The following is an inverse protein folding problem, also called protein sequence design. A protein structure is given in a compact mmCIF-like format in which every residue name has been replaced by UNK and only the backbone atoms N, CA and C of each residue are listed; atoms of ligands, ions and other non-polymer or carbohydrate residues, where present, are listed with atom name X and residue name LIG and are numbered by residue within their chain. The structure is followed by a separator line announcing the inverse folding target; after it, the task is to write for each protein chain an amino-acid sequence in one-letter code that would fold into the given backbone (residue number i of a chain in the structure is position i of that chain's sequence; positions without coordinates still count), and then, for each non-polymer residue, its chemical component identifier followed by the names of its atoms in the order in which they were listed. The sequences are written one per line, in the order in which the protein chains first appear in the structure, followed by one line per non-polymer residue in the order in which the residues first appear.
data_IF_187502871576
#
_entry.id   IF_187502871576
#
_cell.length_a   1.000
_cell.length_b   1.000
_cell.length_c   1.000
_cell.angle_alpha   90.00
_cell.angle_beta   90.00
_cell.angle_gamma   90.00
#
_symmetry.space_group_name_H-M   'P 1'
#
loop_
_entity.id
_entity.type
_entity.pdbx_description
1 polymer ?
#
# COMPACT_ATOMS: atom_id res chain seq x y z
N UNK A 1 25.77 -12.70 -14.00
CA UNK A 1 24.86 -12.55 -14.78
C UNK A 1 23.41 -12.53 -13.69
N UNK A 2 21.87 -12.23 -14.09
CA UNK A 2 20.88 -12.01 -12.75
C UNK A 2 20.60 -13.32 -12.95
N UNK A 3 20.73 -14.03 -11.93
CA UNK A 3 19.57 -14.68 -11.47
C UNK A 3 17.82 -15.11 -12.37
N UNK A 4 17.37 -15.51 -12.47
CA UNK A 4 16.18 -15.22 -13.03
C UNK A 4 14.78 -15.44 -12.14
N UNK A 5 14.25 -15.10 -11.55
CA UNK A 5 13.39 -14.92 -10.13
C UNK A 5 11.98 -15.83 -10.98
N UNK A 6 11.79 -16.71 -9.75
CA UNK A 6 10.19 -17.53 -10.26
C UNK A 6 9.22 -17.34 -8.62
N UNK A 7 7.98 -16.56 -9.02
CA UNK A 7 7.28 -16.85 -8.10
C UNK A 7 6.65 -18.13 -7.53
N UNK A 8 6.15 -18.46 -6.24
CA UNK A 8 5.70 -19.79 -5.74
C UNK A 8 4.47 -19.21 -5.16
N UNK A 9 2.98 -19.34 -5.68
CA UNK A 9 1.74 -18.68 -5.64
C UNK A 9 1.55 -19.65 -4.16
N UNK A 10 0.29 -18.59 -3.49
CA UNK A 10 -0.27 -19.25 -1.93
C UNK A 10 -1.07 -20.83 -2.75
N UNK A 11 -0.57 -21.80 -1.93
CA UNK A 11 -0.87 -23.05 -2.02
C UNK A 11 -0.79 -24.24 -3.04
N UNK A 12 0.56 -23.28 -3.91
CA UNK A 12 1.19 -24.11 -5.11
C UNK A 12 2.76 -24.40 -4.62
N UNK A 13 3.32 -25.38 -5.58
CA UNK A 13 4.65 -25.68 -5.44
C UNK A 13 5.64 -25.65 -6.62
N UNK A 14 6.58 -25.26 -6.01
CA UNK A 14 7.86 -25.48 -7.72
C UNK A 14 9.14 -26.56 -7.37
N UNK A 15 9.25 -26.85 -8.38
CA UNK A 15 10.51 -27.47 -8.20
C UNK A 15 11.21 -27.72 -9.49
N UNK A 16 12.95 -26.89 -9.65
CA UNK A 16 13.71 -27.22 -10.38
C UNK A 16 15.15 -27.35 -9.95
N UNK A 17 16.08 -27.41 -11.08
CA UNK A 17 16.96 -27.97 -11.09
C UNK A 17 18.06 -26.97 -12.10
N UNK A 18 17.43 -26.11 -12.73
CA UNK A 18 17.92 -24.96 -13.21
C UNK A 18 18.84 -24.22 -12.14
N UNK A 19 20.05 -24.15 -12.41
CA UNK A 19 20.72 -23.12 -11.63
C UNK A 19 21.03 -21.95 -11.82
N UNK A 20 20.42 -21.47 -12.55
CA UNK A 20 19.78 -20.00 -13.14
C UNK A 20 18.57 -19.49 -12.26
N UNK A 21 17.75 -20.47 -11.71
CA UNK A 21 16.53 -19.60 -11.68
C UNK A 21 16.91 -19.65 -9.79
N UNK A 22 15.63 -18.42 -8.97
CA UNK A 22 15.45 -18.91 -7.26
C UNK A 22 14.10 -18.71 -7.77
N UNK A 23 14.06 -19.27 -6.28
CA UNK A 23 12.49 -19.72 -6.46
C UNK A 23 12.00 -18.60 -4.75
N UNK A 24 10.79 -17.73 -5.15
CA UNK A 24 10.61 -16.54 -3.84
C UNK A 24 8.79 -17.11 -4.22
N UNK A 25 8.61 -16.88 -2.77
CA UNK A 25 7.55 -16.76 -2.13
C UNK A 25 7.38 -15.94 -0.42
N UNK A 26 6.21 -15.41 -0.47
CA UNK A 26 5.79 -14.52 0.76
C UNK A 26 5.00 -14.94 1.64
N UNK A 27 5.42 -15.35 2.52
CA UNK A 27 5.07 -15.94 4.17
C UNK A 27 4.10 -14.86 5.14
N UNK A 28 3.26 -15.01 5.62
CA UNK A 28 2.87 -14.45 6.80
C UNK A 28 2.56 -15.03 7.68
N UNK A 29 0.71 -15.58 8.26
CA UNK A 29 0.57 -16.90 8.82
C UNK A 29 0.11 -18.28 7.46
N UNK A 30 0.56 -17.79 6.82
CA UNK A 30 0.90 -19.20 5.97
C UNK A 30 2.32 -19.72 6.61
N UNK A 31 2.46 -21.05 5.60
CA UNK A 31 4.19 -21.63 6.31
C UNK A 31 4.89 -21.77 4.66
N UNK A 32 5.42 -21.03 4.55
CA UNK A 32 6.82 -22.31 3.08
C UNK A 32 7.34 -23.08 3.69
N UNK A 33 7.62 -24.29 2.29
CA UNK A 33 8.19 -25.44 2.98
C UNK A 33 9.82 -25.73 1.67
N UNK A 34 10.78 -25.58 2.23
CA UNK A 34 11.90 -25.71 1.57
C UNK A 34 12.18 -27.05 1.33
N UNK A 35 12.42 -27.42 0.44
CA UNK A 35 13.66 -29.02 0.17
C UNK A 35 14.64 -28.57 -0.74
N UNK A 36 15.75 -29.27 -0.27
CA UNK A 36 16.92 -28.65 -1.37
C UNK A 36 18.01 -30.33 -1.26
N UNK A 37 17.68 -30.48 -2.75
CA UNK A 37 19.42 -31.76 -2.38
C UNK A 37 20.56 -30.87 -2.71
N UNK A 38 21.44 -30.92 -2.16
CA UNK A 38 22.59 -30.65 -2.09
C UNK A 38 23.90 -31.18 -3.31
N UNK A 39 23.39 -32.61 -3.10
CA UNK A 39 24.07 -33.39 -4.43
C UNK A 39 23.70 -33.29 -5.60
N UNK A 40 22.27 -33.26 -6.09
CA UNK A 40 21.61 -33.21 -7.26
C UNK A 40 21.65 -31.38 -7.38
N UNK A 41 21.92 -30.66 -6.85
CA UNK A 41 21.69 -29.13 -6.73
C UNK A 41 19.88 -29.00 -7.18
N UNK A 42 19.48 -29.56 -6.81
CA UNK A 42 17.86 -29.83 -6.78
C UNK A 42 16.94 -28.60 -5.86
N UNK A 43 16.40 -27.97 -6.07
CA UNK A 43 15.29 -27.28 -5.13
C UNK A 43 13.71 -27.04 -5.38
N UNK A 44 13.26 -26.95 -4.24
CA UNK A 44 11.45 -27.16 -4.17
C UNK A 44 11.15 -26.51 -3.04
N UNK A 45 10.22 -25.90 -3.53
CA UNK A 45 9.75 -24.48 -2.68
C UNK A 45 7.88 -24.66 -2.45
N UNK A 46 7.39 -24.69 -1.78
CA UNK A 46 5.96 -25.24 -1.21
C UNK A 46 5.19 -24.28 -0.55
N UNK A 47 3.81 -23.90 -0.61
CA UNK A 47 3.60 -22.41 0.15
C UNK A 47 2.37 -23.43 0.35
N UNK A 48 2.03 -23.55 2.15
CA UNK A 48 0.88 -24.57 3.15
C UNK A 48 0.07 -22.88 3.31
N UNK A 49 -1.01 -23.12 3.38
CA UNK A 49 -2.08 -22.51 3.61
C UNK A 49 -2.64 -22.39 4.98
N UNK A 50 -3.04 -23.90 5.06
CA UNK A 50 -3.73 -25.17 6.00
C UNK A 50 -3.49 -25.95 6.61
N UNK A 51 -3.25 -26.58 8.25
CA UNK A 51 -2.70 -27.36 8.42
C UNK A 51 -3.27 -29.38 7.63
N UNK A 52 -4.36 -29.06 7.66
CA UNK A 52 -4.69 -30.73 6.97
C UNK A 52 -6.62 -30.34 6.46
N UNK A 53 -6.95 -31.07 5.39
CA UNK A 53 -8.09 -31.07 5.04
C UNK A 53 -9.20 -31.69 5.86
N UNK A 54 -8.90 -32.69 6.59
CA UNK A 54 -9.81 -33.43 7.39
C UNK A 54 -10.61 -32.43 8.54
N UNK A 55 -9.98 -31.76 8.69
CA UNK A 55 -9.67 -30.22 10.09
C UNK A 55 -10.18 -28.85 9.76
N UNK A 56 -10.72 -29.32 8.64
CA UNK A 56 -11.24 -27.47 7.64
C UNK A 56 -12.62 -27.52 7.33
N UNK A 57 -13.34 -26.18 7.20
CA UNK A 57 -14.46 -26.06 7.12
C UNK A 57 -14.18 -25.19 5.75
N UNK A 58 -12.86 -25.53 4.65
CA UNK A 58 -13.39 -24.59 3.50
C UNK A 58 -12.80 -25.78 2.93
N UNK A 59 -13.53 -25.69 1.53
CA UNK A 59 -12.90 -26.90 0.19
C UNK A 59 -12.11 -26.45 -0.79
N UNK A 60 -10.81 -26.05 -0.46
CA UNK A 60 -10.17 -26.00 -1.97
C UNK A 60 -9.54 -27.38 -2.77
N UNK A 61 -9.40 -26.96 -4.16
CA UNK A 61 -9.16 -28.13 -5.24
C UNK A 61 -7.43 -27.95 -5.55
N UNK A 62 -6.54 -27.45 -4.95
CA UNK A 62 -5.39 -26.82 -5.04
C UNK A 62 -4.83 -27.92 -4.08
N UNK A 63 -4.24 -29.22 -4.64
CA UNK A 63 -3.41 -30.42 -3.94
C UNK A 63 -2.70 -29.56 -2.82
N UNK A 64 -1.82 -28.54 -3.28
CA UNK A 64 -0.63 -28.08 -2.22
C UNK A 64 -0.95 -26.59 -1.54
N UNK A 65 -2.61 -26.41 -1.15
CA UNK A 65 -3.00 -25.96 0.23
C UNK A 65 -2.99 -25.96 1.67
N UNK A 66 -3.21 -27.33 1.51
CA UNK A 66 -2.85 -28.00 2.60
C UNK A 66 -1.75 -28.60 3.10
N UNK A 67 -0.99 -28.91 4.24
CA UNK A 67 0.25 -29.60 4.81
C UNK A 67 0.05 -30.98 4.37
N UNK A 68 -0.73 -31.74 4.65
CA UNK A 68 -1.28 -32.95 4.66
C UNK A 68 -1.69 -33.77 3.42
N UNK A 69 -1.57 -32.76 2.25
CA UNK A 69 -1.51 -32.92 0.57
C UNK A 69 -0.28 -32.35 0.30
N UNK A 70 0.23 -31.21 0.62
CA UNK A 70 1.46 -30.40 0.13
C UNK A 70 2.63 -30.75 0.40
N UNK A 71 2.65 -31.25 1.17
CA UNK A 71 4.11 -31.61 1.75
C UNK A 71 4.88 -32.99 1.03
N UNK A 72 3.43 -34.57 1.04
CA UNK A 72 3.65 -35.70 0.62
C UNK A 72 3.96 -35.35 -1.28
N UNK A 73 3.46 -34.49 -1.69
CA UNK A 73 3.66 -33.92 -3.34
C UNK A 73 4.60 -33.20 -3.48
N UNK A 74 5.54 -32.36 -2.44
CA UNK A 74 6.87 -31.65 -2.32
C UNK A 74 7.59 -33.10 -2.93
N UNK A 75 7.56 -33.69 -1.91
CA UNK A 75 8.39 -34.81 -1.85
C UNK A 75 8.36 -35.31 -3.34
N UNK A 76 7.56 -36.20 -3.25
CA UNK A 76 7.18 -36.73 -4.65
C UNK A 76 7.41 -36.18 -5.70
N UNK A 77 7.63 -35.37 -5.70
CA UNK A 77 7.50 -34.09 -7.16
C UNK A 77 9.26 -33.88 -6.97
N UNK A 78 9.92 -33.55 -5.87
CA UNK A 78 11.60 -33.68 -5.59
C UNK A 78 12.12 -35.01 -6.12
N UNK A 79 11.81 -36.63 -5.84
CA UNK A 79 12.15 -37.83 -5.88
C UNK A 79 12.18 -37.32 -7.70
N UNK A 80 11.22 -37.46 -8.52
CA UNK A 80 10.53 -37.39 -10.06
C UNK A 80 11.42 -36.13 -10.57
N UNK A 81 11.87 -35.50 -10.15
CA UNK A 81 13.09 -35.04 -10.33
C UNK A 81 14.36 -35.41 -10.45
N UNK A 82 14.55 -36.26 -9.38
CA UNK A 82 15.83 -37.02 -9.08
C UNK A 82 16.59 -36.61 -7.62
N UNK A 83 15.88 -36.00 -7.37
CA UNK A 83 16.18 -36.19 -5.92
C UNK A 83 16.19 -37.45 -4.61
N UNK A 84 17.23 -37.55 -3.53
CA UNK A 84 17.28 -38.65 -3.10
C UNK A 84 16.63 -38.36 -2.21
N UNK A 85 15.67 -39.40 -0.95
CA UNK A 85 14.94 -38.61 0.13
C UNK A 85 16.60 -38.97 1.26
N UNK A 86 17.23 -39.44 1.09
CA UNK A 86 18.59 -39.13 2.21
C UNK A 86 19.38 -37.78 1.98
N UNK A 87 19.24 -37.34 1.09
CA UNK A 87 19.62 -36.17 0.59
C UNK A 87 18.70 -34.38 1.10
N UNK A 88 17.97 -35.07 1.22
CA UNK A 88 17.03 -33.78 0.98
C UNK A 88 16.99 -33.56 2.95
N UNK A 89 17.22 -31.75 2.43
CA UNK A 89 17.05 -30.83 4.16
C UNK A 89 16.05 -30.07 3.88
N UNK A 90 15.25 -29.57 4.59
CA UNK A 90 14.22 -28.77 4.71
C UNK A 90 14.42 -27.48 5.80
N UNK A 91 13.99 -26.34 5.23
CA UNK A 91 14.06 -25.39 5.96
C UNK A 91 12.15 -25.44 6.42
N UNK A 92 11.43 -24.57 7.49
CA UNK A 92 9.97 -24.17 7.56
C UNK A 92 10.41 -22.66 7.94
N UNK A 93 9.46 -22.11 6.86
CA UNK A 93 9.80 -20.04 7.21
C UNK A 93 7.91 -19.91 7.37
N UNK A 94 7.58 -18.94 8.17
CA UNK A 94 6.48 -18.31 8.42
C UNK A 94 5.76 -18.64 9.26
N UNK A 95 4.28 -18.51 9.46
CA UNK A 95 3.63 -19.31 10.21
C UNK A 95 3.14 -17.80 11.73
N UNK A 96 3.52 -17.05 11.00
CA UNK A 96 2.94 -15.52 11.87
C UNK A 96 1.92 -16.01 12.44
N UNK A 97 1.47 -14.87 13.49
CA UNK A 97 0.21 -15.04 14.34
C UNK A 97 -0.37 -13.84 14.07
N UNK A 98 -0.18 -14.19 12.48
CA UNK A 98 -1.50 -12.92 11.38
C UNK A 98 -3.03 -13.09 11.68
N UNK A 99 -2.76 -14.15 11.90
CA UNK A 99 -4.88 -14.74 11.49
C UNK A 99 -5.03 -15.50 12.68
N UNK A 100 -6.04 -15.53 13.36
CA UNK A 100 -6.70 -16.80 14.10
C UNK A 100 -7.72 -17.69 13.80
N UNK A 101 -8.38 -18.99 13.70
CA UNK A 101 -9.58 -19.62 12.94
C UNK A 101 -10.76 -18.58 14.37
N UNK A 102 -11.58 -19.42 13.78
CA UNK A 102 -13.05 -18.84 14.47
C UNK A 102 -12.98 -19.76 15.73
N UNK A 103 -12.25 -20.42 16.06
CA UNK A 103 -12.32 -20.74 17.21
C UNK A 103 -10.42 -20.29 18.12
N UNK A 104 -10.43 -18.79 17.71
CA UNK A 104 -9.34 -17.97 18.12
C UNK A 104 -7.79 -18.61 18.63
N UNK A 105 -7.86 -19.82 17.59
CA UNK A 105 -6.45 -20.30 17.70
C UNK A 105 -5.51 -19.91 16.46
N UNK A 106 -4.21 -19.80 16.51
CA UNK A 106 -3.54 -19.25 15.92
C UNK A 106 -3.32 -20.44 14.46
N UNK A 107 -3.58 -19.86 13.45
CA UNK A 107 -3.26 -21.10 12.40
C UNK A 107 -2.20 -21.53 12.09
N UNK A 108 -1.33 -19.93 11.72
CA UNK A 108 0.20 -20.17 11.78
C UNK A 108 0.97 -20.87 12.25
N UNK A 109 0.88 -21.19 13.79
CA UNK A 109 1.69 -21.93 14.59
C UNK A 109 1.05 -23.54 14.18
N UNK A 110 -0.63 -23.76 14.16
CA UNK A 110 -0.77 -24.93 13.40
C UNK A 110 -0.31 -25.83 12.05
N UNK A 111 -0.25 -24.51 11.26
CA UNK A 111 0.33 -24.80 9.77
C UNK A 111 2.30 -25.43 10.00
N UNK A 112 2.78 -24.77 11.32
CA UNK A 112 4.12 -25.33 11.13
C UNK A 112 4.13 -26.33 11.69
N UNK A 113 3.52 -26.46 13.07
CA UNK A 113 3.60 -27.89 13.72
C UNK A 113 2.83 -28.86 12.36
N UNK A 114 1.88 -28.95 11.86
CA UNK A 114 1.55 -29.75 11.16
C UNK A 114 3.23 -29.74 9.93
N UNK A 115 3.35 -29.08 9.09
CA UNK A 115 4.30 -29.48 8.91
C UNK A 115 5.46 -30.27 9.04
N UNK A 116 5.91 -29.84 10.28
CA UNK A 116 7.09 -30.45 11.02
C UNK A 116 7.26 -31.77 10.78
N UNK A 117 5.40 -32.15 11.69
CA UNK A 117 5.38 -33.66 12.00
C UNK A 117 4.84 -34.34 10.60
N UNK A 118 4.93 -33.66 9.21
CA UNK A 118 4.93 -34.43 8.20
C UNK A 118 6.46 -34.65 7.83
N UNK A 119 7.20 -33.73 7.88
CA UNK A 119 8.35 -33.91 7.46
C UNK A 119 9.46 -34.92 8.75
N UNK A 120 9.27 -34.68 9.67
CA UNK A 120 9.39 -35.76 10.75
C UNK A 120 9.42 -37.69 9.97
N UNK A 121 8.27 -37.13 9.50
CA UNK A 121 7.56 -38.79 9.42
C UNK A 121 8.31 -39.36 8.24
N UNK A 122 8.28 -38.44 7.44
CA UNK A 122 9.16 -38.67 6.36
C UNK A 122 10.61 -38.96 6.14
N UNK A 123 11.46 -38.70 7.45
CA UNK A 123 13.01 -39.04 7.84
C UNK A 123 13.70 -37.54 7.05
N UNK A 124 12.91 -36.82 7.02
CA UNK A 124 13.50 -35.40 6.37
C UNK A 124 13.68 -34.31 7.45
N UNK A 125 15.36 -34.57 7.83
CA UNK A 125 16.09 -33.09 8.60
C UNK A 125 15.93 -31.65 8.56
N UNK A 126 15.09 -30.79 9.48
CA UNK A 126 14.77 -29.35 9.37
C UNK A 126 15.98 -29.00 9.90
N UNK A 127 16.98 -28.20 9.18
CA UNK A 127 18.13 -27.43 9.55
C UNK A 127 17.67 -26.34 10.24
N UNK A 128 16.88 -25.89 9.51
CA UNK A 128 16.16 -24.53 9.94
C UNK A 128 14.92 -24.36 10.30
N UNK A 129 14.63 -23.83 11.01
CA UNK A 129 12.83 -23.28 11.70
C UNK A 129 12.93 -21.77 11.83
N UNK A 130 11.79 -20.90 11.14
CA UNK A 130 12.14 -19.30 11.32
C UNK A 130 10.00 -19.18 11.35
N UNK A 131 9.68 -19.72 12.24
CA UNK A 131 8.34 -20.03 12.35
C UNK A 131 7.34 -18.51 13.68
N UNK A 132 6.42 -18.04 13.46
CA UNK A 132 6.06 -17.35 14.72
C UNK A 132 6.14 -16.40 14.24
N UNK A 133 6.00 -15.24 14.94
CA UNK A 133 5.87 -13.45 15.10
C UNK A 133 4.78 -12.91 14.48
N UNK A 134 4.91 -11.61 14.33
CA UNK A 134 3.66 -10.77 13.74
C UNK A 134 4.30 -9.93 12.38
N UNK A 135 5.24 -10.63 11.60
CA UNK A 135 5.83 -9.93 10.57
C UNK A 135 5.63 -11.37 9.43
N UNK A 136 5.91 -10.69 8.31
CA UNK A 136 5.51 -11.24 6.96
C UNK A 136 7.20 -11.49 6.62
N UNK A 137 7.17 -12.88 5.82
CA UNK A 137 8.71 -12.90 5.15
C UNK A 137 8.74 -13.58 4.08
N UNK A 138 9.81 -12.80 3.20
CA UNK A 138 10.08 -13.22 1.57
C UNK A 138 11.31 -14.27 1.92
N UNK A 139 10.91 -14.99 1.38
CA UNK A 139 11.49 -16.43 1.41
C UNK A 139 12.01 -16.68 -0.25
N UNK A 140 13.40 -16.72 -0.42
CA UNK A 140 14.27 -16.60 -1.55
C UNK A 140 15.17 -18.30 -1.35
N UNK A 141 14.76 -18.88 -2.50
CA UNK A 141 15.60 -20.09 -2.64
C UNK A 141 16.41 -19.89 -3.67
N UNK A 142 18.04 -19.86 -3.83
CA UNK A 142 18.89 -20.30 -4.99
C UNK A 142 18.90 -21.44 -5.57
N UNK A 143 18.76 -22.06 -6.46
CA UNK A 143 18.57 -23.25 -7.20
C UNK A 143 20.07 -23.67 -7.23
N UNK A 144 20.95 -22.94 -7.84
CA UNK A 144 22.73 -22.99 -7.72
C UNK A 144 23.04 -23.18 -6.47
N UNK A 145 23.44 -22.95 -5.40
CA UNK A 145 23.52 -22.96 -4.32
C UNK A 145 22.97 -23.89 -3.03
N UNK A 146 21.72 -24.13 -3.27
CA UNK A 146 21.24 -23.60 -1.98
C UNK A 146 20.80 -23.05 -1.03
N UNK A 147 21.24 -21.66 -1.62
CA UNK A 147 20.99 -21.01 0.21
C UNK A 147 19.48 -19.99 0.21
N UNK A 148 19.05 -20.43 1.13
CA UNK A 148 17.80 -19.67 1.56
C UNK A 148 18.04 -18.58 2.37
N UNK A 149 17.40 -17.40 1.52
CA UNK A 149 17.60 -16.16 2.25
C UNK A 149 15.82 -15.74 2.58
N UNK A 150 15.61 -15.50 3.85
CA UNK A 150 14.61 -15.10 4.71
C UNK A 150 14.73 -14.02 5.32
N UNK A 151 13.60 -12.69 4.97
CA UNK A 151 13.88 -11.19 4.74
C UNK A 151 12.69 -10.97 5.26
N UNK A 152 12.54 -10.70 6.97
CA UNK A 152 11.23 -10.30 7.79
C UNK A 152 11.00 -9.13 7.36
N UNK A 153 9.36 -8.97 6.73
CA UNK A 153 8.86 -7.19 7.04
C UNK A 153 8.79 -6.60 8.09
N UNK A 154 9.48 -6.58 9.04
CA UNK A 154 9.21 -5.86 10.16
C UNK A 154 10.46 -6.43 11.47
N UNK A 155 11.64 -6.74 10.92
CA UNK A 155 12.96 -6.67 11.76
C UNK A 155 14.17 -5.75 10.40
N UNK A 156 14.08 -4.58 10.92
CA UNK A 156 14.85 -3.70 10.21
C UNK A 156 16.21 -4.46 9.82
N UNK A 157 16.95 -4.13 8.96
CA UNK A 157 18.11 -4.06 8.67
C UNK A 157 18.35 -3.10 9.82
N UNK A 158 19.04 -3.54 10.89
CA UNK A 158 19.74 -2.35 11.96
C UNK A 158 21.47 -2.18 10.41
N UNK A 159 21.09 -0.90 10.35
CA UNK A 159 22.19 0.16 11.02
C UNK A 159 22.15 1.65 10.22
N UNK A 160 22.03 2.22 11.01
CA UNK A 160 22.40 4.07 10.32
C UNK A 160 23.88 4.03 10.22
N UNK A 161 24.28 2.92 9.29
CA UNK A 161 25.43 2.84 8.88
C UNK A 161 25.50 3.01 7.38
N UNK A 162 24.61 2.42 6.44
CA UNK A 162 23.52 2.63 5.64
C UNK A 162 22.86 3.49 4.82
N UNK A 163 22.76 4.75 5.75
CA UNK A 163 21.91 5.89 5.60
C UNK A 163 22.96 6.75 4.94
N UNK A 164 24.30 6.33 4.70
CA UNK A 164 25.25 7.31 3.72
C UNK A 164 25.27 6.50 2.47
N UNK A 165 24.58 5.95 1.93
CA UNK A 165 24.83 5.49 0.25
C UNK A 165 23.82 5.42 -0.26
N UNK A 166 23.06 6.54 -0.30
CA UNK A 166 21.86 6.99 -1.34
C UNK A 166 22.26 7.73 -2.42
N UNK A 167 23.26 6.67 -3.04
CA UNK A 167 22.97 7.16 -4.71
C UNK A 167 22.25 6.44 -5.84
N UNK A 168 20.83 6.18 -4.88
CA UNK A 168 19.95 6.24 -5.92
C UNK A 168 18.70 6.12 -5.11
N UNK A 169 17.86 7.81 -5.28
CA UNK A 169 16.68 7.93 -4.86
C UNK A 169 15.33 7.11 -5.26
N UNK A 170 15.25 5.86 -6.38
CA UNK A 170 14.83 4.83 -6.79
C UNK A 170 14.62 4.02 -5.49
N UNK A 171 15.48 3.42 -4.83
CA UNK A 171 15.63 2.58 -3.91
C UNK A 171 14.62 3.31 -2.35
N UNK A 172 14.38 4.04 -2.02
CA UNK A 172 14.03 4.85 -1.21
C UNK A 172 12.43 5.10 -1.47
N UNK A 173 12.43 5.65 -2.91
CA UNK A 173 10.61 5.36 -3.29
C UNK A 173 9.89 3.71 -3.20
N UNK A 174 10.85 2.77 -4.01
CA UNK A 174 10.08 1.93 -3.60
C UNK A 174 10.09 1.25 -2.00
N UNK A 175 10.63 1.41 -1.40
CA UNK A 175 10.93 1.03 0.26
C UNK A 175 9.80 2.25 0.71
N UNK A 176 9.75 2.92 0.57
CA UNK A 176 8.54 4.06 0.93
C UNK A 176 6.82 4.12 0.46
N UNK A 177 6.93 3.70 -0.82
CA UNK A 177 5.49 2.98 -1.54
C UNK A 177 5.04 1.82 -1.08
N UNK A 178 6.05 1.09 -0.51
CA UNK A 178 5.17 -0.26 0.04
C UNK A 178 4.96 -0.10 1.89
N UNK A 179 5.97 0.37 2.11
CA UNK A 179 5.15 1.22 3.36
C UNK A 179 3.96 2.08 3.50
N UNK A 180 3.53 2.70 2.35
CA UNK A 180 2.34 3.30 2.30
C UNK A 180 1.31 2.73 1.73
N UNK A 181 1.79 1.13 1.32
CA UNK A 181 0.91 -0.09 1.31
C UNK A 181 0.33 -0.49 1.99
N UNK A 182 1.40 -0.23 3.45
CA UNK A 182 0.18 -1.39 4.79
C UNK A 182 -0.26 -0.39 5.61
N UNK A 183 -0.08 0.78 5.12
CA UNK A 183 -1.38 2.29 5.62
C UNK A 183 -2.69 1.36 6.08
N UNK A 184 -3.63 1.94 6.61
CA UNK A 184 -4.64 1.07 7.26
C UNK A 184 -5.74 2.48 7.23
N UNK A 185 -7.21 2.07 6.64
CA UNK A 185 -7.89 3.58 6.87
C UNK A 185 -8.43 3.13 8.58
N UNK A 186 -9.10 4.46 9.13
CA UNK A 186 -9.55 4.22 10.31
C UNK A 186 -10.86 3.08 10.36
N UNK A 187 -10.85 2.33 11.62
CA UNK A 187 -11.37 0.77 12.03
C UNK A 187 -13.05 1.48 11.96
N UNK A 188 -13.25 2.43 12.20
CA UNK A 188 -14.98 3.28 11.97
C UNK A 188 -15.14 3.16 10.23
N UNK A 189 -13.95 3.84 9.76
CA UNK A 189 -14.11 3.77 8.19
C UNK A 189 -14.26 2.24 7.32
N UNK A 190 -13.32 1.85 7.57
CA UNK A 190 -13.33 0.37 7.04
C UNK A 190 -15.00 -0.46 7.37
N UNK A 191 -15.01 -0.53 8.75
CA UNK A 191 -16.33 -1.19 9.00
C UNK A 191 -17.45 -0.13 8.22
N UNK A 192 -17.68 1.19 7.91
CA UNK A 192 -18.73 1.75 7.17
C UNK A 192 -18.87 0.94 6.00
N UNK A 193 -17.76 1.33 5.51
CA UNK A 193 -17.32 0.70 4.16
C UNK A 193 -17.39 -0.97 3.81
N UNK A 194 -16.93 -1.40 4.70
CA UNK A 194 -17.16 -3.20 4.53
C UNK A 194 -18.47 -3.54 4.58
N UNK A 195 -19.54 -2.60 5.62
CA UNK A 195 -20.99 -2.85 5.61
C UNK A 195 -21.63 -2.30 4.14
N UNK A 196 -21.28 -1.11 3.75
CA UNK A 196 -22.04 -0.51 2.24
C UNK A 196 -21.72 -1.71 1.67
N UNK A 197 -19.62 -1.99 1.13
CA UNK A 197 -19.69 -2.96 -0.04
C UNK A 197 -20.75 -4.59 -0.04
N UNK A 198 -21.05 -5.17 1.20
CA UNK A 198 -21.60 -6.02 1.17
C UNK A 198 -23.03 -6.08 0.68
N UNK A 199 -23.91 -4.55 1.28
CA UNK A 199 -25.29 -5.13 0.81
C UNK A 199 -25.67 -5.55 -0.57
N UNK A 200 -26.80 -6.23 -0.36
CA UNK A 200 -27.29 -6.92 -1.59
C UNK A 200 -27.49 -6.17 -3.00
N UNK A 201 -27.78 -5.25 -2.40
CA UNK A 201 -27.80 -3.77 -3.86
C UNK A 201 -26.94 -2.80 -3.11
N UNK A 202 -25.65 -2.99 -3.79
CA UNK A 202 -24.66 -1.82 -3.60
C UNK A 202 -24.90 -0.53 -4.06
N UNK A 203 -24.69 0.43 -2.99
CA UNK A 203 -24.98 1.59 -4.12
C UNK A 203 -23.60 2.45 -4.43
N UNK A 204 -22.81 2.06 -5.28
CA UNK A 204 -21.37 2.33 -5.63
C UNK A 204 -21.33 3.97 -5.85
N UNK A 205 -23.01 4.42 -6.25
CA UNK A 205 -22.56 6.45 -5.66
C UNK A 205 -22.27 6.52 -4.34
N UNK A 206 -22.96 5.84 -2.99
CA UNK A 206 -22.52 5.70 -1.73
C UNK A 206 -20.63 5.65 -1.52
N UNK A 207 -20.66 4.57 -2.10
CA UNK A 207 -19.43 3.84 -1.96
C UNK A 207 -18.13 4.79 -2.56
N UNK A 208 -18.33 5.11 -3.62
CA UNK A 208 -17.47 6.19 -4.30
C UNK A 208 -17.13 7.55 -3.13
N UNK A 209 -18.54 7.92 -2.97
CA UNK A 209 -18.38 9.04 -1.83
C UNK A 209 -17.33 8.65 -0.71
N UNK A 210 -17.61 7.17 0.00
CA UNK A 210 -16.96 7.06 1.16
C UNK A 210 -15.51 7.23 0.90
N UNK A 211 -14.79 6.84 -0.10
CA UNK A 211 -13.53 6.40 -0.73
C UNK A 211 -12.88 7.94 -0.71
N UNK A 212 -13.73 8.81 -1.47
CA UNK A 212 -13.14 10.07 -1.62
C UNK A 212 -12.96 11.18 -0.86
N UNK A 213 -13.69 10.21 0.87
CA UNK A 213 -13.46 10.91 2.29
C UNK A 213 -12.22 10.08 2.81
N UNK A 214 -11.41 9.53 2.37
CA UNK A 214 -10.25 8.66 2.82
C UNK A 214 -9.07 8.53 1.72
N UNK A 215 -8.02 9.20 2.31
CA UNK A 215 -6.56 9.78 1.58
C UNK A 215 -6.37 7.90 1.42
N UNK A 216 -5.90 7.06 2.53
CA UNK A 216 -5.49 5.82 2.39
C UNK A 216 -6.19 4.83 1.64
N UNK A 217 -7.33 5.10 1.63
CA UNK A 217 -8.06 4.31 0.64
C UNK A 217 -8.42 4.81 -0.70
N UNK A 218 -8.50 6.06 -1.06
CA UNK A 218 -7.82 6.41 -2.48
C UNK A 218 -6.89 6.03 -2.81
N UNK A 219 -5.62 6.35 -2.32
CA UNK A 219 -3.92 6.16 -2.13
C UNK A 219 -4.17 4.26 -2.93
N UNK A 220 -4.88 3.54 -2.12
CA UNK A 220 -4.79 1.85 -2.26
C UNK A 220 -5.57 1.77 -3.89
N UNK A 221 -6.99 2.71 -3.70
CA UNK A 221 -7.36 2.35 -5.39
C UNK A 221 -6.78 2.68 -6.22
N UNK A 222 -5.97 4.03 -6.26
CA UNK A 222 -5.54 4.41 -7.43
C UNK A 222 -4.08 3.94 -7.71
N UNK A 223 -2.99 3.12 -6.84
CA UNK A 223 -2.21 2.33 -6.81
C UNK A 223 -2.29 1.43 -7.79
N UNK A 224 -3.71 0.25 -7.17
CA UNK A 224 -4.03 -0.68 -7.72
C UNK A 224 -4.49 -0.73 -9.35
N UNK A 225 -5.64 0.60 -9.01
CA UNK A 225 -5.79 0.60 -10.34
C UNK A 225 -5.13 1.24 -11.35
N UNK A 226 -3.80 1.77 -11.59
CA UNK A 226 -2.84 1.92 -12.45
C UNK A 226 -1.42 0.47 -12.12
N UNK A 227 -1.69 -0.22 -11.85
CA UNK A 227 -0.57 -1.62 -11.39
C UNK A 227 -0.91 -2.18 -12.82
N UNK A 228 0.13 -2.60 -13.21
CA UNK A 228 0.57 -3.59 -14.48
C UNK A 228 -0.49 -4.71 -14.50
N UNK A 229 -0.76 -5.07 -13.97
CA UNK A 229 -2.43 -6.12 -13.99
C UNK A 229 -3.86 -5.26 -14.06
N UNK A 230 -3.98 -3.84 -13.92
CA UNK A 230 -5.35 -3.57 -14.35
C UNK A 230 -4.77 -2.00 -15.62
N UNK A 231 -3.62 -2.05 -15.77
CA UNK A 231 -3.47 -0.68 -17.00
C UNK A 231 -2.57 -1.04 -18.05
N UNK A 232 -2.65 -1.17 -19.55
CA UNK A 232 -3.29 0.11 -20.12
C UNK A 232 -4.08 -0.06 -21.13
N UNK A 233 -4.84 0.88 -22.27
CA UNK A 233 -4.60 2.17 -22.59
C UNK A 233 -5.29 2.95 -21.68
N UNK A 234 -5.15 4.09 -21.07
CA UNK A 234 -5.95 5.34 -20.28
C UNK A 234 -5.25 5.25 -19.00
N UNK A 235 -4.07 5.78 -18.30
CA UNK A 235 -3.88 5.75 -17.39
C UNK A 235 -4.77 6.74 -16.37
N UNK A 236 -4.82 5.92 -15.13
CA UNK A 236 -6.36 6.35 -14.50
C UNK A 236 -6.29 7.27 -13.30
N UNK A 237 -6.73 8.55 -13.05
CA UNK A 237 -6.54 9.82 -12.79
C UNK A 237 -7.65 9.98 -11.59
N UNK A 238 -8.99 9.08 -11.59
CA UNK A 238 -10.05 9.53 -11.00
C UNK A 238 -10.81 8.55 -10.02
N UNK A 239 -11.27 8.14 -8.93
CA UNK A 239 -11.83 6.97 -8.04
C UNK A 239 -13.05 6.65 -9.13
N UNK A 240 -13.62 7.27 -9.84
CA UNK A 240 -14.54 6.70 -10.98
C UNK A 240 -14.12 5.92 -11.57
N UNK A 241 -13.24 6.31 -12.17
CA UNK A 241 -12.33 5.35 -13.66
C UNK A 241 -11.96 4.40 -12.83
N UNK A 242 -11.10 4.14 -11.93
CA UNK A 242 -10.81 3.62 -10.80
C UNK A 242 -11.46 2.46 -10.44
N UNK A 243 -13.15 2.67 -9.89
CA UNK A 243 -13.80 1.87 -10.03
C UNK A 243 -14.45 1.24 -10.55
N UNK A 244 -14.76 1.90 -12.07
CA UNK A 244 -14.85 1.14 -13.02
C UNK A 244 -14.04 0.29 -13.68
N UNK A 245 -12.90 0.26 -13.40
CA UNK A 245 -11.51 -0.50 -14.07
C UNK A 245 -11.31 -1.87 -13.18
N UNK A 246 -11.53 -1.34 -11.89
CA UNK A 246 -11.38 -2.91 -10.75
C UNK A 246 -12.41 -3.42 -10.92
N UNK A 247 -14.04 -3.11 -10.96
CA UNK A 247 -15.20 -3.52 -10.70
C UNK A 247 -15.31 -3.72 -9.40
N UNK A 248 -16.31 -4.23 -9.19
CA UNK A 248 -17.19 -4.62 -7.47
C UNK A 248 -16.58 -5.67 -7.20
N UNK A 249 -16.37 -6.51 -7.16
CA UNK A 249 -15.39 -7.78 -6.67
C UNK A 249 -14.02 -7.76 -6.43
N UNK A 250 -13.42 -6.78 -7.31
CA UNK A 250 -11.89 -6.22 -7.06
C UNK A 250 -11.55 -5.28 -5.53
N UNK A 251 -12.85 -5.00 -6.42
CA UNK A 251 -13.01 -3.37 -4.94
C UNK A 251 -13.44 -4.20 -3.43
N UNK A 252 -14.09 -5.02 -3.55
CA UNK A 252 -14.89 -5.36 -1.89
C UNK A 252 -13.37 -6.27 -1.88
N UNK A 253 -12.75 -6.83 -2.30
CA UNK A 253 -11.21 -7.39 -1.90
C UNK A 253 -10.62 -6.60 -1.54
N UNK A 254 -10.36 -5.43 -2.08
CA UNK A 254 -9.16 -4.15 -1.44
C UNK A 254 -9.62 -3.38 -0.28
N UNK A 255 -11.36 -3.44 0.28
CA UNK A 255 -11.49 -2.89 0.96
C UNK A 255 -11.83 -4.37 2.06
N UNK A 256 -11.86 -5.39 2.06
CA UNK A 256 -11.80 -6.48 2.85
C UNK A 256 -10.04 -6.62 3.28
N UNK A 257 -9.19 -6.62 2.56
CA UNK A 257 -7.67 -6.29 2.59
C UNK A 257 -7.32 -5.23 3.34
N UNK A 258 -7.65 -3.97 3.15
CA UNK A 258 -7.48 -3.03 4.23
C UNK A 258 -8.61 -2.68 5.24
N UNK A 259 -9.38 -3.69 6.19
CA UNK A 259 -9.93 -3.73 6.88
C UNK A 259 -9.44 -4.63 7.90
N UNK A 260 -8.44 -5.67 7.66
CA UNK A 260 -8.17 -6.76 8.41
C UNK A 260 -6.85 -7.00 8.64
N UNK A 261 -6.04 -6.15 8.31
CA UNK A 261 -4.58 -5.74 8.90
C UNK A 261 -4.98 -4.99 10.45
N UNK A 262 -4.21 -5.50 11.12
CA UNK A 262 -4.54 -5.13 13.13
C UNK A 262 -3.29 -3.62 12.52
N UNK A 263 -4.29 -3.01 13.61
CA UNK A 263 -3.80 -1.33 13.28
C UNK A 263 -2.45 -1.51 13.69
N UNK A 264 -1.54 -0.14 12.80
CA UNK A 264 -0.59 0.65 13.36
C UNK A 264 -0.74 0.95 14.38
N UNK A 265 0.09 1.15 15.36
CA UNK A 265 0.14 2.52 16.64
C UNK A 265 0.18 4.03 16.08
N UNK A 266 -0.51 4.47 17.02
CA UNK A 266 -0.68 6.31 16.98
C UNK A 266 0.58 6.74 15.77
N UNK A 267 0.83 7.03 15.05
CA UNK A 267 2.18 7.97 14.96
C UNK A 267 2.15 8.88 15.28
N UNK A 268 2.45 9.34 16.47
CA UNK A 268 2.95 10.57 17.38
C UNK A 268 4.30 10.89 17.10
N UNK A 269 4.91 10.99 16.05
CA UNK A 269 6.40 11.65 16.07
C UNK A 269 6.75 12.82 16.78
N UNK A 270 7.74 13.73 17.24
CA UNK A 270 7.85 14.51 17.67
C UNK A 270 7.45 15.70 17.27
N UNK A 271 6.91 15.82 15.67
CA UNK A 271 6.36 16.98 15.02
C UNK A 271 5.22 16.97 14.89
N UNK A 272 4.14 16.57 16.03
CA UNK A 272 2.98 16.55 16.46
C UNK A 272 2.29 16.62 15.35
N UNK A 273 2.51 15.73 13.89
CA UNK A 273 1.79 15.54 12.92
C UNK A 273 0.71 13.98 12.97
N UNK A 274 -0.12 13.88 12.76
CA UNK A 274 -1.11 12.91 12.79
C UNK A 274 -1.51 12.56 11.22
N UNK A 275 -2.07 10.84 11.28
CA UNK A 275 -2.52 10.81 9.87
C UNK A 275 -4.05 11.55 9.56
N UNK A 276 -4.69 11.35 10.53
CA UNK A 276 -6.10 12.13 10.47
C UNK A 276 -5.46 13.90 10.17
N UNK A 277 -4.75 14.13 11.12
CA UNK A 277 -4.34 15.81 10.76
C UNK A 277 -3.96 15.80 8.35
N UNK A 278 -3.31 15.52 8.68
CA UNK A 278 -2.99 15.45 6.89
C UNK A 278 -4.00 14.70 6.16
N UNK A 279 -4.44 13.65 6.53
CA UNK A 279 -5.76 13.05 5.84
C UNK A 279 -7.05 14.33 6.12
N UNK A 280 -7.44 14.79 6.75
CA UNK A 280 -7.82 16.19 6.95
C UNK A 280 -8.07 17.02 6.00
N UNK A 281 -6.59 17.45 5.76
CA UNK A 281 -5.88 18.65 4.96
C UNK A 281 -5.82 18.10 3.50
N UNK A 282 -5.94 16.81 3.36
CA UNK A 282 -5.82 16.62 1.95
C UNK A 282 -7.33 16.68 1.41
N UNK A 283 -8.42 15.95 1.95
CA UNK A 283 -9.81 16.12 1.58
C UNK A 283 -10.06 17.76 1.80
N UNK A 284 -10.05 18.58 2.36
CA UNK A 284 -10.46 20.01 2.53
C UNK A 284 -9.92 20.61 0.96
N UNK A 285 -8.62 20.31 0.69
CA UNK A 285 -7.66 20.61 -0.29
C UNK A 285 -8.51 20.04 -1.37
N UNK A 286 -8.49 18.61 -1.55
CA UNK A 286 -9.10 18.21 -2.79
C UNK A 286 -10.82 18.79 -3.37
N UNK A 287 -11.49 18.80 -1.98
CA UNK A 287 -12.90 19.26 -2.01
C UNK A 287 -12.59 20.72 -3.02
N UNK A 288 -11.81 21.94 -2.35
CA UNK A 288 -11.44 23.01 -2.01
C UNK A 288 -10.73 23.33 -3.93
N UNK A 289 -9.82 22.18 -4.25
CA UNK A 289 -9.50 22.58 -5.42
C UNK A 289 -10.53 21.75 -6.83
N UNK A 290 -11.49 21.28 -6.69
CA UNK A 290 -12.31 20.57 -7.34
C UNK A 290 -13.49 22.23 -7.43
N UNK A 291 -13.57 22.11 -6.15
CA UNK A 291 -14.79 24.00 -6.89
C UNK A 291 -13.98 24.98 -7.07
N UNK A 292 -12.90 25.24 -7.16
CA UNK A 292 -12.17 26.23 -8.07
C UNK A 292 -12.58 25.55 -9.41
N UNK A 293 -12.37 24.60 -9.72
CA UNK A 293 -12.65 24.13 -10.77
C UNK A 293 -13.68 23.70 -11.72
N UNK A 294 -15.05 24.57 -10.79
CA UNK A 294 -16.41 24.62 -10.95
C UNK A 294 -16.76 24.72 -12.20
N UNK A 295 -15.70 25.83 -13.42
CA UNK A 295 -16.09 26.14 -14.80
C UNK A 295 -15.20 25.51 -15.31
N UNK A 296 -14.46 24.75 -14.98
CA UNK A 296 -13.66 23.39 -16.06
C UNK A 296 -14.35 21.93 -16.64
N UNK A 297 -13.70 21.73 -17.55
CA UNK A 297 -14.54 20.37 -18.33
C UNK A 297 -14.63 19.32 -16.63
N UNK A 298 -15.58 17.77 -16.83
CA UNK A 298 -15.76 16.96 -15.59
C UNK A 298 -14.48 16.53 -14.97
N UNK A 299 -13.50 16.15 -16.57
CA UNK A 299 -12.42 15.67 -16.18
C UNK A 299 -11.44 16.30 -15.71
N UNK A 300 -11.07 17.36 -15.94
CA UNK A 300 -9.93 18.18 -15.00
C UNK A 300 -10.36 18.88 -13.83
N UNK A 301 -12.22 18.53 -13.40
CA UNK A 301 -12.93 18.66 -12.08
C UNK A 301 -12.45 17.74 -11.13
N UNK A 302 -12.48 16.41 -11.87
CA UNK A 302 -11.78 15.35 -11.19
C UNK A 302 -10.38 14.94 -10.87
N UNK A 303 -9.55 14.98 -11.78
CA UNK A 303 -8.14 15.77 -11.75
C UNK A 303 -7.66 16.59 -10.48
N UNK A 304 -8.27 17.42 -10.39
CA UNK A 304 -8.42 19.06 -9.45
C UNK A 304 -8.63 17.86 -7.93
N UNK A 305 -9.63 17.76 -7.71
CA UNK A 305 -9.73 16.80 -6.65
C UNK A 305 -8.39 15.59 -6.34
N UNK A 306 -8.66 14.69 -7.53
CA UNK A 306 -7.18 13.12 -7.05
C UNK A 306 -5.99 14.32 -6.87
N UNK A 307 -5.41 15.42 -7.15
CA UNK A 307 -4.15 16.66 -7.23
C UNK A 307 -4.60 16.37 -5.48
N UNK A 308 -5.57 17.29 -5.38
CA UNK A 308 -5.82 17.70 -4.23
C UNK A 308 -5.84 16.70 -3.33
N UNK A 309 -6.11 15.23 -3.44
CA UNK A 309 -6.49 14.25 -2.54
C UNK A 309 -4.86 14.13 -2.60
N UNK A 310 -3.92 13.46 -3.22
CA UNK A 310 -2.79 12.86 -3.05
C UNK A 310 -1.60 14.10 -2.89
N UNK A 311 -1.86 15.02 -2.90
CA UNK A 311 -0.72 16.20 -2.68
C UNK A 311 -0.25 16.11 -1.27
N UNK A 312 -0.65 15.26 0.00
CA UNK A 312 -0.27 14.61 1.23
C UNK A 312 0.92 13.81 1.03
N UNK A 313 0.80 12.57 0.03
CA UNK A 313 1.21 11.56 0.31
C UNK A 313 2.80 11.87 0.44
N UNK A 314 3.75 12.67 -0.22
CA UNK A 314 5.10 12.92 0.29
C UNK A 314 4.86 13.66 2.22
N UNK A 315 4.42 13.94 2.61
CA UNK A 315 4.36 14.34 3.92
C UNK A 315 4.19 12.94 4.68
N UNK A 316 3.26 11.83 4.74
CA UNK A 316 3.00 10.72 4.79
C UNK A 316 4.02 9.92 4.81
N UNK A 317 4.77 10.13 3.69
CA UNK A 317 5.81 9.40 3.36
C UNK A 317 7.07 9.91 4.23
N UNK A 318 7.07 10.97 4.25
CA UNK A 318 8.09 11.77 5.65
C UNK A 318 8.05 11.23 7.06
N UNK A 319 6.66 11.37 7.45
CA UNK A 319 6.37 11.03 8.61
C UNK A 319 6.74 9.60 8.63
N UNK A 320 6.58 8.40 8.16
CA UNK A 320 7.58 7.08 7.73
C UNK A 320 8.63 6.85 7.97
N UNK A 321 9.63 7.72 6.99
CA UNK A 321 10.70 7.58 7.35
C UNK A 321 11.22 8.29 8.22
N UNK A 322 10.87 9.36 9.30
CA UNK A 322 11.20 10.09 10.91
C UNK A 322 10.64 9.16 11.11
N UNK A 323 9.42 8.86 11.20
CA UNK A 323 9.59 7.54 12.27
C UNK A 323 10.45 6.13 12.67
N UNK A 324 11.05 6.18 11.20
CA UNK A 324 11.85 4.42 10.75
C UNK A 324 13.46 5.14 10.90
N UNK A 325 13.57 6.64 11.50
CA UNK A 325 15.06 7.01 11.21
C UNK A 325 14.78 9.02 11.94
N UNK A 326 14.56 8.88 13.28
CA UNK A 326 14.04 9.77 13.97
C UNK A 326 15.00 10.98 13.57
N UNK A 327 14.73 12.19 13.13
CA UNK A 327 15.45 13.27 13.28
C UNK A 327 16.41 13.04 11.93
N UNK A 328 16.53 12.41 10.80
CA UNK A 328 17.82 12.34 10.27
C UNK A 328 17.08 13.05 8.97
N UNK A 329 16.50 13.24 8.76
CA UNK A 329 15.87 13.82 7.93
C UNK A 329 15.06 15.31 7.81
N UNK A 330 15.27 16.03 7.44
CA UNK A 330 14.18 17.65 7.53
C UNK A 330 13.65 17.91 6.22
N UNK A 331 12.89 18.93 6.32
CA UNK A 331 12.23 18.98 4.97
C UNK A 331 12.99 19.94 3.74
N UNK A 332 14.11 20.35 4.18
CA UNK A 332 15.52 20.86 3.63
C UNK A 332 15.90 20.00 2.21
N UNK A 333 16.16 18.68 3.62
CA UNK A 333 17.02 17.13 2.76
C UNK A 333 15.42 16.51 1.78
N UNK A 334 14.53 16.72 1.83
CA UNK A 334 13.50 16.23 0.83
C UNK A 334 12.56 17.13 1.27
N UNK A 335 12.07 17.63 -0.36
CA UNK A 335 11.22 18.46 -0.20
C UNK A 335 9.76 17.33 -0.29
N UNK A 336 8.84 17.53 0.26
CA UNK A 336 7.25 16.18 0.10
C UNK A 336 6.50 16.76 -0.84
N UNK A 337 6.51 17.83 -1.57
CA UNK A 337 6.02 17.61 -3.08
C UNK A 337 6.38 17.15 -4.35
N UNK A 338 7.68 17.01 -4.44
CA UNK A 338 8.83 15.71 -5.09
C UNK A 338 8.95 14.72 -4.89
N UNK A 339 8.49 14.08 -3.37
CA UNK A 339 8.89 13.30 -3.08
C UNK A 339 7.47 12.53 -2.88
N UNK A 340 6.64 13.55 -3.12
CA UNK A 340 4.99 13.12 -3.51
C UNK A 340 4.93 12.67 -5.34
N UNK A 341 4.86 13.20 -5.53
CA UNK A 341 4.72 13.24 -7.24
C UNK A 341 6.14 12.10 -7.70
N UNK A 342 7.16 11.29 -7.09
CA UNK A 342 8.25 10.44 -7.43
C UNK A 342 7.24 9.21 -7.09
N UNK A 343 6.40 9.34 -5.79
CA UNK A 343 5.82 7.87 -5.34
C UNK A 343 4.56 7.94 -6.72
N UNK A 344 3.92 9.07 -6.78
CA UNK A 344 2.92 8.56 -7.70
C UNK A 344 3.14 8.05 -9.18
N UNK A 345 4.60 8.22 -9.25
CA UNK A 345 5.12 8.55 -10.60
C UNK A 345 5.38 6.82 -10.76
N UNK A 346 5.84 5.81 -9.54
CA UNK A 346 5.98 4.56 -9.41
C UNK A 346 4.99 4.19 -9.50
N UNK A 347 4.15 4.51 -8.87
CA UNK A 347 2.64 4.21 -8.64
C UNK A 347 2.06 4.07 -10.37
N UNK A 348 2.74 4.73 -11.33
CA UNK A 348 1.88 4.90 -12.45
C UNK A 348 1.24 5.89 -13.23
N UNK A 349 0.87 6.88 -11.73
CA UNK A 349 -0.19 7.61 -11.82
C UNK A 349 -0.34 8.62 -13.44
N UNK A 350 -1.43 8.97 -14.08
CA UNK A 350 -0.92 10.28 -15.24
C UNK A 350 -0.34 11.57 -15.10
N UNK A 351 0.93 11.50 -15.80
CA UNK A 351 2.04 12.40 -15.75
C UNK A 351 1.57 13.88 -15.31
N UNK A 352 0.45 14.30 -15.85
CA UNK A 352 -0.37 15.69 -15.20
C UNK A 352 -0.70 15.44 -13.87
N UNK A 353 -1.23 14.48 -12.98
CA UNK A 353 -1.43 14.32 -11.64
C UNK A 353 0.16 14.57 -11.29
N UNK A 354 0.96 13.63 -11.23
CA UNK A 354 2.49 13.19 -10.48
C UNK A 354 2.95 14.83 -10.73
N UNK A 355 2.76 15.56 -11.90
CA UNK A 355 3.39 17.18 -12.26
C UNK A 355 3.19 17.70 -11.39
N UNK A 356 1.36 18.22 -11.58
CA UNK A 356 1.10 18.76 -10.25
C UNK A 356 1.15 18.65 -8.80
N UNK A 357 1.35 17.48 -8.34
CA UNK A 357 1.82 17.10 -7.41
C UNK A 357 3.02 17.15 -6.73
N UNK A 358 4.11 17.32 -7.84
CA UNK A 358 5.17 17.70 -7.73
C UNK A 358 5.48 19.19 -7.55
N UNK A 359 4.43 19.72 -8.21
CA UNK A 359 5.50 21.71 -8.33
C UNK A 359 4.11 22.29 -7.57
N UNK A 360 2.86 21.88 -7.35
CA UNK A 360 2.01 22.77 -5.89
C UNK A 360 2.33 23.63 -5.58
N UNK A 361 3.53 23.15 -4.71
CA UNK A 361 4.17 24.64 -4.16
C UNK A 361 4.70 25.87 -4.41
N UNK A 362 4.76 25.46 -5.92
CA UNK A 362 5.34 26.65 -6.86
C UNK A 362 4.99 26.29 -8.13
N UNK A 363 3.63 26.91 -8.36
CA UNK A 363 2.99 26.12 -10.09
C UNK A 363 3.44 27.04 -10.94
N UNK A 364 3.52 26.51 -12.10
CA UNK A 364 3.47 27.31 -13.33
C UNK A 364 2.36 27.98 -13.52
N UNK A 365 2.74 28.84 -14.52
CA UNK A 365 1.65 29.72 -14.68
C UNK A 365 1.48 28.81 -15.67
N UNK A 366 -0.42 28.56 -15.94
CA UNK A 366 -1.00 27.83 -17.02
C UNK A 366 -0.79 28.79 -18.41
N UNK A 367 -1.38 28.11 -19.73
CA UNK A 367 -1.30 28.54 -20.99
C UNK A 367 -2.78 29.19 -21.42
N UNK A 368 -2.50 29.51 -22.14
CA UNK A 368 -3.70 29.93 -22.85
C UNK A 368 -4.44 28.72 -23.21
N UNK A 369 -5.89 29.13 -22.69
CA UNK A 369 -6.87 27.82 -23.00
C UNK A 369 -6.65 26.37 -21.78
N UNK A 370 -5.50 26.40 -21.10
CA UNK A 370 -5.21 25.36 -20.60
C UNK A 370 -4.30 25.55 -19.08
N UNK A 371 -5.52 25.40 -18.55
CA UNK A 371 -5.04 26.11 -16.78
C UNK A 371 -4.25 25.11 -16.08
N UNK A 372 -3.41 25.41 -15.42
CA UNK A 372 -2.33 24.75 -14.68
C UNK A 372 -3.18 23.98 -13.49
N UNK A 373 -3.02 22.89 -13.52
CA UNK A 373 -3.71 21.32 -12.64
C UNK A 373 -3.05 22.05 -11.03
N UNK A 374 -1.95 22.12 -11.22
CA UNK A 374 -0.91 22.76 -9.82
C UNK A 374 -1.25 23.58 -9.17
N UNK A 375 -2.01 24.96 -9.45
CA UNK A 375 -2.62 26.02 -9.29
C UNK A 375 -3.71 25.93 -8.47
N UNK A 376 -4.57 24.70 -8.64
CA UNK A 376 -5.45 24.21 -8.32
C UNK A 376 -5.39 23.52 -6.82
N UNK A 377 -4.26 22.71 -6.74
CA UNK A 377 -4.01 21.97 -5.76
C UNK A 377 -3.58 23.38 -4.99
N UNK A 378 -2.26 24.30 -5.44
CA UNK A 378 -1.95 25.15 -4.58
C UNK A 378 -2.67 26.12 -3.89
N UNK A 379 -4.03 26.57 -4.47
CA UNK A 379 -4.70 27.60 -3.92
C UNK A 379 -5.93 26.29 -2.93
N UNK A 380 -5.95 25.16 -3.46
CA UNK A 380 -7.07 23.99 -2.25
C UNK A 380 -6.20 24.04 -0.66
N UNK A 381 -4.40 23.75 -1.27
CA UNK A 381 -3.58 23.63 -0.09
C UNK A 381 -3.73 24.78 1.16
N UNK A 382 -3.85 25.83 0.38
CA UNK A 382 -3.44 27.53 1.01
C UNK A 382 -4.82 27.82 1.44
N UNK A 383 -6.21 27.76 0.79
CA UNK A 383 -7.23 28.07 1.67
C UNK A 383 -7.19 27.06 3.14
N UNK A 384 -7.11 25.32 2.59
CA UNK A 384 -7.39 24.60 3.76
C UNK A 384 -6.94 25.12 4.79
N UNK A 385 -5.59 26.03 4.56
CA UNK A 385 -4.31 26.35 6.08
C UNK A 385 -5.45 27.95 6.11
N UNK A 386 -5.92 28.82 5.34
CA UNK A 386 -6.59 29.69 5.87
C UNK A 386 -7.41 29.28 6.61
N UNK A 387 -8.66 28.19 6.20
CA UNK A 387 -9.70 27.51 7.13
C UNK A 387 -8.89 26.95 8.49
N UNK A 388 -8.13 26.81 8.64
CA UNK A 388 -7.44 26.03 9.85
C UNK A 388 -6.69 24.59 9.93
N UNK A 389 -7.43 24.32 8.65
CA UNK A 389 -7.27 22.84 8.48
C UNK A 389 -5.61 22.65 7.82
N UNK A 390 -4.93 22.15 8.91
CA UNK A 390 -3.44 22.32 8.47
C UNK A 390 -3.49 20.73 8.69
N UNK A 391 -2.23 20.13 7.60
CA UNK A 391 -1.57 18.65 7.97
C UNK A 391 -0.53 19.04 9.14
N UNK A 392 0.14 20.11 9.83
CA UNK A 392 1.54 20.13 10.70
C UNK A 392 0.50 21.20 11.68
N UNK A 393 0.87 21.52 12.94
CA UNK A 393 0.93 22.92 14.30
C UNK A 393 1.78 23.56 13.70
N UNK A 394 2.89 23.24 13.15
CA UNK A 394 3.94 24.17 12.42
C UNK A 394 3.84 24.79 11.39
N UNK A 395 2.64 24.98 10.33
CA UNK A 395 2.53 25.79 9.62
C UNK A 395 2.68 26.97 9.75
N UNK A 396 3.91 27.53 9.35
CA UNK A 396 3.79 28.95 8.83
C UNK A 396 3.30 29.45 7.72
N UNK A 397 2.92 30.65 7.51
CA UNK A 397 2.28 31.55 6.38
C UNK A 397 2.57 30.77 5.22
N UNK A 398 1.09 30.65 4.73
CA UNK A 398 1.40 30.34 2.77
C UNK A 398 1.00 31.27 2.54
N UNK A 399 2.61 31.16 1.60
CA UNK A 399 2.36 31.83 0.40
C UNK A 399 1.63 31.82 -1.18
N UNK A 400 0.48 32.64 -1.22
CA UNK A 400 -0.17 32.36 -2.19
C UNK A 400 0.58 32.94 -3.73
N UNK A 401 0.63 32.21 -4.97
CA UNK A 401 1.06 32.22 -6.22
C UNK A 401 0.01 33.39 -6.39
N UNK A 402 0.68 34.79 -6.60
CA UNK A 402 0.20 35.79 -7.70
C UNK A 402 -0.60 35.27 -8.91
N UNK A 403 0.57 34.34 -9.05
CA UNK A 403 -0.21 33.93 -10.85
C UNK A 403 -0.94 32.90 -10.84
N UNK A 404 -1.71 32.13 -9.66
CA UNK A 404 -2.35 31.03 -9.58
C UNK A 404 -3.72 32.05 -9.40
N UNK A 405 -3.44 32.64 -8.35
CA UNK A 405 -4.81 33.61 -7.87
C UNK A 405 -5.17 34.14 -9.37
N UNK A 406 -4.29 34.95 -10.54
CA UNK A 406 -4.64 35.30 -11.64
C UNK A 406 -5.50 34.82 -12.42
N UNK A 407 -4.88 33.51 -12.40
CA UNK A 407 -5.33 32.19 -13.63
C UNK A 407 -6.66 32.04 -12.77
N UNK A 408 -7.32 31.86 -12.03
CA UNK A 408 -7.71 30.91 -11.59
C UNK A 408 -9.60 32.22 -10.71
N UNK A 409 -9.12 33.36 -10.02
CA UNK A 409 -9.97 34.02 -8.84
C UNK A 409 -10.22 35.14 -9.93
N UNK A 410 -11.09 35.06 -10.64
CA UNK A 410 -11.34 36.41 -11.34
C UNK A 410 -11.09 38.01 -10.85
N UNK A 411 -11.54 37.79 -9.35
CA UNK A 411 -11.57 38.99 -8.94
C UNK A 411 -9.96 39.56 -8.13
N UNK A 412 -9.05 38.57 -8.14
CA UNK A 412 -7.22 38.56 -7.48
C UNK A 412 -7.89 37.92 -6.01
N UNK A 413 -8.79 38.47 -5.43
CA UNK A 413 -9.16 38.08 -3.78
C UNK A 413 -9.22 36.59 -3.60
N UNK A 414 -8.70 36.45 -3.02
CA UNK A 414 -9.10 34.72 -2.16
C UNK A 414 -9.99 34.98 -1.64
N UNK A 415 -10.37 35.81 -0.50
CA UNK A 415 -11.63 36.10 0.23
C UNK A 415 -12.66 36.43 -0.94
N UNK A 416 -12.83 36.69 -2.19
CA UNK A 416 -14.15 35.86 -2.99
C UNK A 416 -14.42 34.48 -2.66
N UNK A 417 -13.48 33.94 -3.04
CA UNK A 417 -14.11 32.54 -2.85
C UNK A 417 -14.77 31.81 -2.04
N UNK A 418 -14.31 32.16 -0.41
CA UNK A 418 -14.34 31.54 0.57
C UNK A 418 -15.41 31.15 1.39
N UNK A 419 -16.60 31.86 0.66
CA UNK A 419 -18.28 31.45 1.19
C UNK A 419 -18.80 30.40 0.34
N UNK A 420 -18.39 30.55 -0.98
CA UNK A 420 -18.10 29.21 -1.56
C UNK A 420 -18.27 28.36 -1.23
N UNK A 421 -16.52 28.11 -1.04
CA UNK A 421 -15.74 26.70 -0.23
C UNK A 421 -16.47 26.45 0.96
N UNK A 422 -16.66 26.92 1.68
CA UNK A 422 -17.20 27.37 2.83
C UNK A 422 -18.62 26.45 2.96
N UNK A 423 -19.42 27.07 1.69
CA UNK A 423 -20.62 26.31 1.60
C UNK A 423 -20.67 24.95 0.99
N UNK A 424 -20.05 24.45 0.13
CA UNK A 424 -19.44 23.16 -0.62
C UNK A 424 -18.92 22.15 0.77
N UNK A 425 -17.83 23.07 1.43
CA UNK A 425 -17.69 22.07 3.09
C UNK A 425 -19.15 21.63 3.49
N UNK A 426 -19.79 22.27 3.78
CA UNK A 426 -21.11 22.19 4.32
C UNK A 426 -22.17 21.05 3.40
N UNK A 427 -22.47 21.38 2.10
CA UNK A 427 -23.17 20.59 1.36
C UNK A 427 -22.51 18.83 1.55
N UNK A 428 -20.94 19.18 1.83
CA UNK A 428 -20.69 17.62 1.89
C UNK A 428 -20.76 17.10 3.35
N UNK A 429 -21.03 17.92 4.51
CA UNK A 429 -21.10 17.37 5.83
C UNK A 429 -19.97 17.49 6.26
N UNK A 430 -18.63 18.22 6.09
CA UNK A 430 -17.31 18.32 6.53
C UNK A 430 -17.25 19.36 7.14
N UNK A 431 -18.17 20.53 7.79
CA UNK A 431 -17.58 22.02 8.61
C UNK A 431 -17.57 21.02 9.92
N UNK A 432 -18.17 19.87 10.30
CA UNK A 432 -18.70 19.09 11.57
C UNK A 432 -16.98 18.33 11.60
N UNK A 433 -17.59 18.08 10.79
CA UNK A 433 -15.73 16.56 10.72
C UNK A 433 -14.31 17.44 10.65
N UNK A 434 -14.94 18.66 10.51
CA UNK A 434 -13.54 19.49 10.81
C UNK A 434 -13.38 20.40 11.65
N UNK A 435 -14.45 20.12 12.38
CA UNK A 435 -14.48 20.98 13.60
C UNK A 435 -14.31 22.46 13.31
N UNK A 436 -15.38 23.21 12.06
CA UNK A 436 -15.34 24.48 11.93
C UNK A 436 -16.32 24.86 12.28
N UNK A 437 -16.20 25.92 13.12
CA UNK A 437 -17.43 26.68 13.59
C UNK A 437 -17.42 28.05 12.53
N UNK A 438 -18.61 27.67 11.72
CA UNK A 438 -18.80 28.74 11.17
C UNK A 438 -19.85 30.42 11.31
N UNK A 439 -19.93 30.32 12.66
CA UNK A 439 -19.77 31.70 13.74
C UNK A 439 -18.75 32.04 13.49
N UNK A 440 -17.38 32.00 13.64
CA UNK A 440 -16.01 32.04 13.69
C UNK A 440 -15.19 32.29 12.46
N UNK A 441 -15.75 32.08 11.86
CA UNK A 441 -15.29 31.72 10.40
C UNK A 441 -15.50 32.84 9.12
#
# INVERSE_FOLDING_TARGET
MALRSEFVPVGELRVSADKTLELITITGSCVAVVLYDEKHYLGGMLHVVLPGRRNSSRKSDRNAYFADTGVPMLIKEMIRYGARPEHLKAEVIGGGALVTDDSGLNIGRRNAEAVTDLLKKAGIPILRTSVGGQVSRRVTLDIATGQIKVESSGRHPESTQDLRSFENLGGLIKILGKKLEMLKPNPTWARNLMKAVHEPETNWKNVRGMISRCLILSMHVFRLANSSYYGSPGKISSCEQALAVLGSRQFRRICMLASLIRQSEPFTDNFHISEAMVSRHCLAAAVTARYLASGMPHQFREDAFSTGMLHGIGAFSFMLLNASCPNKFTESDIKWDKLGGLILSEWNLPEHIVTAVSSYKAPAPGTRGRPCLAAFTHLGCGISRLLGITASPRTGEFNFSSEAIKEIISDNDIASVLPGVLKELRLRGLLEYFNLDVKKT
#
